data_IF_395550103403
#
_entry.id   IF_395550103403
#
_cell.length_a   1.000
_cell.length_b   1.000
_cell.length_c   1.000
_cell.angle_alpha   90.00
_cell.angle_beta   90.00
_cell.angle_gamma   90.00
#
_symmetry.space_group_name_H-M   'P 1'
#
loop_
_entity.id
_entity.type
_entity.pdbx_description
1 polymer ?
#
# COMPACT_ATOMS: atom_id res chain seq x y z
N UNK A 1 -23.09 -6.56 -60.78
CA UNK A 1 -21.32 -6.44 -60.35
C UNK A 1 -21.49 -5.98 -58.78
N UNK A 2 -21.15 -6.72 -57.52
CA UNK A 2 -21.22 -6.38 -56.64
C UNK A 2 -20.53 -7.26 -56.06
N UNK A 3 -18.90 -6.58 -55.64
CA UNK A 3 -17.62 -7.08 -55.00
C UNK A 3 -17.46 -6.86 -53.56
N UNK A 4 -17.47 -8.02 -53.10
CA UNK A 4 -17.57 -8.25 -51.86
C UNK A 4 -16.25 -8.07 -50.99
N UNK A 5 -16.13 -6.92 -50.05
CA UNK A 5 -14.75 -6.29 -49.68
C UNK A 5 -14.86 -7.63 -48.17
N UNK A 6 -13.30 -8.28 -47.70
CA UNK A 6 -13.66 -8.63 -46.20
C UNK A 6 -13.13 -7.87 -45.38
N UNK A 7 -13.21 -7.45 -44.25
CA UNK A 7 -12.31 -7.14 -43.55
C UNK A 7 -11.82 -7.99 -42.67
N UNK A 8 -10.41 -8.09 -42.46
CA UNK A 8 -9.52 -8.79 -41.97
C UNK A 8 -9.07 -7.94 -40.92
N UNK A 9 -9.29 -8.24 -39.04
CA UNK A 9 -9.27 -7.85 -38.06
C UNK A 9 -7.50 -7.89 -37.67
N UNK A 10 -6.41 -6.92 -37.88
CA UNK A 10 -5.36 -6.84 -37.21
C UNK A 10 -5.41 -6.11 -35.83
N UNK A 11 -5.67 -6.64 -34.81
CA UNK A 11 -5.47 -6.16 -33.32
C UNK A 11 -4.38 -6.62 -32.90
N UNK A 12 -2.93 -6.51 -33.36
CA UNK A 12 -1.75 -6.34 -32.70
C UNK A 12 -0.87 -4.95 -32.58
N UNK A 13 -1.11 -3.85 -32.08
CA UNK A 13 0.04 -3.01 -31.78
C UNK A 13 -1.14 -1.60 -30.81
N UNK A 14 -0.88 -2.20 -29.43
CA UNK A 14 -1.25 -0.80 -28.98
C UNK A 14 0.21 -0.97 -27.88
N UNK A 15 1.57 -0.86 -28.36
CA UNK A 15 1.79 0.82 -28.10
C UNK A 15 1.35 1.05 -26.48
N UNK A 16 2.62 0.73 -25.73
CA UNK A 16 3.33 0.86 -24.47
C UNK A 16 3.29 2.70 -24.35
N UNK A 17 2.59 3.24 -24.51
CA UNK A 17 2.76 4.60 -24.10
C UNK A 17 2.96 4.59 -22.37
N UNK A 18 4.52 4.43 -22.25
CA UNK A 18 5.16 5.63 -20.72
C UNK A 18 4.78 6.63 -21.10
N UNK A 19 3.76 7.39 -20.30
CA UNK A 19 3.05 8.16 -19.52
C UNK A 19 4.88 8.76 -18.97
N UNK A 20 5.71 9.82 -20.11
CA UNK A 20 6.69 10.49 -19.66
C UNK A 20 5.54 11.28 -18.74
N UNK A 21 6.25 11.05 -17.62
CA UNK A 21 5.61 12.33 -16.20
C UNK A 21 6.42 13.40 -16.72
N UNK A 22 5.59 14.39 -16.61
CA UNK A 22 6.06 15.53 -16.66
C UNK A 22 7.41 15.99 -15.43
N UNK A 23 8.41 16.14 -15.92
CA UNK A 23 9.30 16.38 -14.76
C UNK A 23 8.55 17.53 -14.33
N UNK A 24 8.38 17.14 -12.70
CA UNK A 24 7.78 18.24 -11.67
C UNK A 24 8.91 18.90 -11.34
N UNK A 25 9.76 19.43 -11.68
CA UNK A 25 10.89 20.29 -11.45
C UNK A 25 9.78 21.89 -11.55
N UNK A 26 9.16 22.16 -10.12
CA UNK A 26 8.29 23.30 -10.08
C UNK A 26 7.44 23.27 -8.66
N UNK A 27 8.08 22.85 -7.54
CA UNK A 27 7.64 23.50 -6.04
C UNK A 27 8.86 24.69 -6.21
N UNK A 28 7.95 26.05 -6.69
CA UNK A 28 8.75 27.55 -6.82
C UNK A 28 8.95 27.62 -5.27
N UNK A 29 9.91 27.46 -4.96
CA UNK A 29 10.81 27.98 -3.69
C UNK A 29 10.97 29.37 -3.82
N UNK A 30 9.92 30.29 -3.66
CA UNK A 30 10.00 31.24 -3.58
C UNK A 30 10.62 31.78 -2.47
N UNK A 31 11.81 32.12 -2.13
CA UNK A 31 12.69 32.56 -0.60
C UNK A 31 11.63 32.63 0.22
N UNK A 32 10.86 31.10 0.62
CA UNK A 32 10.72 30.88 2.01
C UNK A 32 11.52 30.71 3.48
N UNK A 33 11.23 31.12 4.24
CA UNK A 33 11.66 31.29 5.74
C UNK A 33 12.43 29.65 5.86
N UNK A 34 13.58 29.20 6.55
CA UNK A 34 13.93 28.24 6.73
C UNK A 34 13.78 28.28 8.01
N UNK A 35 12.87 26.87 9.02
CA UNK A 35 12.61 26.84 10.27
C UNK A 35 13.56 25.69 10.66
N UNK A 36 14.48 25.73 11.57
CA UNK A 36 15.19 25.03 12.31
C UNK A 36 14.42 23.99 13.69
N UNK A 37 13.81 22.60 14.02
CA UNK A 37 13.86 22.57 15.34
C UNK A 37 14.63 23.39 16.45
N UNK A 38 15.93 22.97 15.97
CA UNK A 38 17.09 23.74 17.29
C UNK A 38 16.94 25.10 17.51
N UNK A 39 15.94 26.02 16.91
CA UNK A 39 15.99 27.32 17.18
C UNK A 39 14.59 27.45 18.33
N UNK A 40 14.02 26.16 18.52
CA UNK A 40 12.96 25.97 19.73
C UNK A 40 13.41 25.38 20.79
N UNK A 41 14.61 24.56 20.70
CA UNK A 41 15.17 23.95 21.62
C UNK A 41 15.13 22.58 21.39
N UNK A 42 15.11 21.99 20.38
CA UNK A 42 15.41 20.43 19.73
C UNK A 42 16.77 20.17 20.06
N UNK A 43 16.74 19.10 20.87
CA UNK A 43 18.05 18.63 20.75
C UNK A 43 18.92 17.75 20.23
N UNK A 44 17.60 16.69 19.60
CA UNK A 44 17.93 15.51 18.61
C UNK A 44 18.74 14.76 19.08
N UNK A 45 19.00 14.64 20.55
CA UNK A 45 20.12 13.40 20.83
C UNK A 45 19.44 12.27 21.56
N UNK A 46 18.02 11.89 21.20
CA UNK A 46 17.45 10.77 21.38
C UNK A 46 17.23 10.62 22.81
N UNK A 47 17.56 11.53 23.72
CA UNK A 47 17.48 11.14 25.40
C UNK A 47 16.63 12.07 25.63
N UNK A 48 16.44 13.62 25.63
CA UNK A 48 15.12 14.74 25.68
C UNK A 48 14.29 14.37 25.61
N UNK A 49 13.13 14.88 26.10
CA UNK A 49 11.80 14.97 25.07
C UNK A 49 12.06 16.30 24.28
N UNK A 50 12.07 16.04 23.06
CA UNK A 50 11.84 17.31 21.93
C UNK A 50 10.96 17.36 21.70
N UNK A 51 9.27 17.04 22.28
CA UNK A 51 8.31 16.68 21.55
C UNK A 51 7.63 18.36 21.51
N UNK A 52 7.67 19.29 22.46
CA UNK A 52 6.96 20.69 22.35
C UNK A 52 8.07 21.47 21.56
N UNK A 53 9.55 21.24 21.18
CA UNK A 53 10.50 21.82 20.28
C UNK A 53 10.13 21.92 19.20
N UNK A 54 9.65 20.82 18.75
CA UNK A 54 9.23 20.20 17.22
C UNK A 54 8.33 20.57 16.57
N UNK A 55 7.32 20.60 18.06
CA UNK A 55 5.95 20.96 17.32
C UNK A 55 5.97 22.47 16.84
N UNK A 56 6.58 23.38 17.92
CA UNK A 56 6.43 24.47 17.70
C UNK A 56 7.50 24.88 16.63
N UNK A 57 8.21 24.41 16.18
CA UNK A 57 8.86 24.50 14.75
C UNK A 57 7.92 24.33 13.61
N UNK A 58 7.29 23.02 13.38
CA UNK A 58 6.20 22.56 12.53
C UNK A 58 5.16 23.65 12.94
N UNK A 59 4.87 24.01 13.59
CA UNK A 59 3.64 24.94 13.49
C UNK A 59 3.90 26.43 12.66
N UNK A 60 5.04 27.06 13.46
CA UNK A 60 6.01 28.22 12.83
C UNK A 60 5.78 28.02 10.49
N UNK A 61 6.21 26.99 10.97
CA UNK A 61 6.46 26.41 9.39
C UNK A 61 4.84 26.52 8.42
N UNK A 62 3.96 26.31 9.50
CA UNK A 62 2.79 25.97 8.83
C UNK A 62 2.30 27.37 8.57
N UNK A 63 2.17 28.34 9.67
CA UNK A 63 1.57 29.76 9.56
C UNK A 63 3.16 30.49 8.59
N UNK A 64 3.64 29.87 7.79
CA UNK A 64 4.69 30.95 6.78
C UNK A 64 4.53 30.39 5.42
N UNK A 65 3.98 31.17 4.85
CA UNK A 65 3.81 30.63 3.22
C UNK A 65 4.95 30.02 2.35
N UNK A 66 5.30 28.90 2.40
CA UNK A 66 6.27 28.59 2.06
C UNK A 66 7.29 28.34 2.20
N UNK A 67 7.33 28.72 3.48
CA UNK A 67 8.82 28.21 4.52
C UNK A 67 8.73 26.98 4.54
N UNK A 68 10.03 26.57 5.05
CA UNK A 68 10.35 24.93 4.45
C UNK A 68 10.75 24.96 6.35
N UNK A 69 10.83 23.39 6.49
CA UNK A 69 10.84 22.87 8.11
C UNK A 69 12.28 22.20 7.53
N UNK A 70 13.63 22.26 8.02
CA UNK A 70 14.77 21.92 7.71
C UNK A 70 15.27 21.16 9.05
N UNK A 71 15.24 19.54 8.97
CA UNK A 71 15.67 18.77 10.18
C UNK A 71 17.27 18.69 9.95
N UNK A 72 17.57 18.37 11.49
CA UNK A 72 19.39 18.22 11.68
C UNK A 72 19.05 16.38 11.28
N UNK A 73 20.46 15.66 10.71
CA UNK A 73 20.27 13.97 10.89
C UNK A 73 20.41 13.97 12.08
N UNK A 74 19.68 14.45 13.37
CA UNK A 74 19.67 13.61 14.40
C UNK A 74 18.42 13.31 14.86
N UNK A 75 18.46 12.17 16.19
CA UNK A 75 17.79 11.54 17.22
C UNK A 75 17.11 12.66 18.09
N UNK A 76 15.42 12.49 17.34
CA UNK A 76 14.71 13.00 18.38
C UNK A 76 13.69 12.08 19.36
N UNK A 77 13.47 12.43 20.57
CA UNK A 77 12.80 11.69 21.24
C UNK A 77 11.49 12.49 21.47
N UNK A 78 10.33 11.71 21.20
CA UNK A 78 9.24 11.93 20.98
C UNK A 78 8.30 11.30 22.14
N UNK A 79 7.96 12.16 23.09
CA UNK A 79 7.33 11.17 24.36
C UNK A 79 5.99 10.94 24.28
N UNK A 80 5.62 11.05 25.63
CA UNK A 80 4.40 10.14 25.66
C UNK A 80 2.90 10.90 25.46
N UNK A 81 3.17 12.66 25.65
CA UNK A 81 1.85 13.09 25.53
C UNK A 81 1.18 12.88 24.10
N UNK A 82 0.65 11.46 23.75
CA UNK A 82 -0.31 11.56 22.81
C UNK A 82 -1.28 10.30 23.19
N UNK A 83 -2.19 10.86 23.49
CA UNK A 83 -3.10 9.59 24.07
C UNK A 83 -4.01 9.34 22.51
N UNK A 84 -4.81 7.98 22.86
CA UNK A 84 -4.99 7.32 21.44
C UNK A 84 -5.69 8.29 20.08
N UNK A 85 -5.01 8.25 18.91
CA UNK A 85 -5.51 8.38 17.85
C UNK A 85 -4.76 10.35 18.05
N UNK A 86 -4.06 10.71 19.21
CA UNK A 86 -3.42 11.82 18.60
C UNK A 86 -2.61 11.35 18.03
N UNK A 87 -1.85 13.31 17.19
CA UNK A 87 -0.66 13.32 16.24
C UNK A 87 0.24 13.83 17.09
N UNK A 88 1.60 13.74 16.91
CA UNK A 88 2.63 14.66 17.23
C UNK A 88 2.52 15.60 16.42
N UNK A 89 2.50 15.90 14.91
CA UNK A 89 2.44 17.33 14.42
C UNK A 89 1.12 17.10 13.12
N UNK A 90 0.22 17.48 13.29
CA UNK A 90 -1.11 18.09 12.78
C UNK A 90 -1.16 18.73 11.54
N UNK A 91 -0.48 18.30 10.12
CA UNK A 91 -0.52 19.18 9.07
C UNK A 91 -1.92 19.62 8.16
N UNK A 92 -2.54 20.23 8.70
CA UNK A 92 -3.94 21.08 8.27
C UNK A 92 -4.03 22.75 7.81
N UNK A 93 -4.80 22.63 7.28
CA UNK A 93 -5.54 24.09 6.80
C UNK A 93 -5.01 24.62 5.26
N UNK A 94 -3.30 25.08 5.19
CA UNK A 94 -2.61 25.50 3.80
C UNK A 94 -2.40 24.35 3.50
N UNK A 95 -2.05 24.89 2.08
CA UNK A 95 -0.82 23.81 0.81
C UNK A 95 0.40 24.02 1.08
N UNK A 96 1.20 23.38 0.45
CA UNK A 96 2.91 23.22 0.64
C UNK A 96 3.40 23.53 1.56
N UNK A 97 3.14 22.67 2.18
CA UNK A 97 4.55 21.40 3.24
C UNK A 97 5.83 20.91 3.00
N UNK A 98 7.16 21.99 3.03
CA UNK A 98 7.96 21.08 2.59
C UNK A 98 8.91 21.13 4.29
N UNK A 99 9.09 19.51 4.23
CA UNK A 99 10.13 19.07 4.90
C UNK A 99 11.54 18.30 4.54
N UNK A 100 12.88 19.17 5.02
CA UNK A 100 14.07 19.04 4.42
C UNK A 100 14.84 17.81 5.55
N UNK A 101 15.96 17.63 5.09
CA UNK A 101 16.99 16.97 6.39
C UNK A 101 16.74 15.07 6.49
N UNK A 102 16.98 14.70 7.34
CA UNK A 102 17.34 13.01 7.52
C UNK A 102 16.46 12.68 9.34
N UNK A 103 16.35 13.06 10.00
CA UNK A 103 15.71 13.16 11.32
C UNK A 103 15.30 11.72 11.61
N UNK A 104 15.81 11.07 12.45
CA UNK A 104 15.35 9.84 13.04
C UNK A 104 14.50 10.26 14.68
N UNK A 105 12.89 9.35 14.33
CA UNK A 105 12.26 10.22 15.75
C UNK A 105 11.72 8.83 16.43
N UNK A 106 12.53 8.67 17.93
CA UNK A 106 12.33 7.37 18.53
C UNK A 106 11.39 8.16 19.50
N UNK A 107 9.76 6.92 19.38
CA UNK A 107 8.89 7.59 20.07
C UNK A 107 8.69 6.43 20.98
N UNK A 108 8.55 7.01 22.20
CA UNK A 108 8.63 6.42 23.40
C UNK A 108 7.19 5.67 24.02
N UNK A 109 7.48 4.86 24.81
CA UNK A 109 6.45 4.42 25.68
C UNK A 109 4.78 4.37 25.12
N UNK A 110 4.76 4.05 23.72
CA UNK A 110 2.82 3.93 23.39
C UNK A 110 2.15 2.41 24.22
N UNK A 111 2.08 2.85 25.52
CA UNK A 111 0.76 1.93 26.16
C UNK A 111 -0.46 2.09 25.58
N UNK A 112 -0.32 3.27 24.35
CA UNK A 112 -1.75 3.27 23.61
C UNK A 112 -1.70 2.76 22.33
N UNK A 113 -3.29 2.67 22.11
CA UNK A 113 -3.13 1.32 20.66
C UNK A 113 -2.85 2.05 19.33
N UNK A 114 -2.92 3.42 19.06
CA UNK A 114 -1.80 3.86 17.98
C UNK A 114 -1.70 5.44 18.51
N UNK A 115 -0.54 5.50 17.99
CA UNK A 115 -0.10 7.20 17.68
C UNK A 115 0.13 7.82 16.50
N UNK A 116 0.29 8.55 15.97
CA UNK A 116 0.49 9.04 14.51
C UNK A 116 1.40 9.81 14.74
N UNK A 117 2.77 9.83 13.91
CA UNK A 117 3.96 11.03 13.99
C UNK A 117 3.02 12.32 12.98
N UNK A 118 3.19 11.69 12.10
CA UNK A 118 2.35 13.08 11.13
C UNK A 118 0.99 12.93 10.63
N UNK A 119 0.05 13.54 10.93
CA UNK A 119 -1.31 13.86 10.46
C UNK A 119 -1.39 14.72 9.63
N UNK A 120 -2.10 14.30 8.08
CA UNK A 120 -1.98 15.22 7.01
C UNK A 120 -3.03 14.78 6.64
N UNK A 121 -3.71 16.41 6.12
CA UNK A 121 -4.40 16.72 6.06
C UNK A 121 -4.68 18.11 4.75
N UNK A 122 -3.55 17.98 4.46
CA UNK A 122 -3.31 19.08 2.53
C UNK A 122 -3.12 18.59 1.63
N UNK A 123 -2.97 19.30 0.68
CA UNK A 123 -2.04 19.21 -0.31
C UNK A 123 -0.70 19.78 -0.56
N UNK A 124 -0.28 19.42 -1.18
CA UNK A 124 0.96 19.96 -1.54
C UNK A 124 1.91 19.58 -0.44
N UNK A 125 2.38 18.77 -0.25
CA UNK A 125 3.42 17.54 0.92
C UNK A 125 4.55 17.13 0.20
N UNK A 126 5.71 17.70 0.73
CA UNK A 126 7.01 17.77 -0.11
C UNK A 126 7.88 17.12 1.20
N UNK A 127 7.93 15.75 1.47
CA UNK A 127 8.87 15.62 2.29
C UNK A 127 9.86 14.52 2.15
N UNK A 128 11.13 14.97 2.07
CA UNK A 128 12.47 14.44 1.81
C UNK A 128 12.66 13.39 2.71
N UNK A 129 12.56 12.65 4.29
CA UNK A 129 12.83 12.21 4.96
C UNK A 129 12.18 11.60 6.21
N UNK A 130 11.74 10.64 6.45
CA UNK A 130 11.68 10.20 7.90
C UNK A 130 11.74 9.20 8.08
N UNK A 131 12.77 8.78 9.18
CA UNK A 131 12.86 7.83 9.92
C UNK A 131 12.01 7.53 11.38
N UNK A 132 11.28 6.65 11.65
CA UNK A 132 10.70 6.45 13.08
C UNK A 132 11.06 4.73 13.53
N UNK A 133 11.59 5.29 14.74
CA UNK A 133 11.79 3.91 15.61
C UNK A 133 10.45 3.85 16.86
N UNK A 134 9.57 2.72 16.93
CA UNK A 134 8.31 2.53 17.71
C UNK A 134 9.65 1.86 18.97
N UNK A 135 8.46 1.16 20.05
CA UNK A 135 8.56 0.97 21.13
C UNK A 135 8.35 -0.87 20.76
N UNK A 136 9.40 -2.04 20.75
CA UNK A 136 9.19 -3.36 20.11
C UNK A 136 8.48 -3.98 20.67
N UNK A 137 7.52 -3.85 22.40
CA UNK A 137 6.74 -4.43 22.48
C UNK A 137 5.09 -3.97 21.98
N UNK A 138 5.22 -2.86 21.31
CA UNK A 138 3.78 -2.50 20.99
C UNK A 138 2.88 -3.35 19.68
N UNK A 139 3.86 -4.31 19.04
CA UNK A 139 3.65 -5.36 18.04
C UNK A 139 3.07 -6.78 18.36
N UNK A 140 3.37 -7.19 19.88
CA UNK A 140 2.99 -8.62 20.62
C UNK A 140 1.50 -9.03 20.21
N UNK A 141 0.72 -7.80 20.07
CA UNK A 141 -0.58 -7.96 20.83
C UNK A 141 -1.64 -8.51 19.63
N UNK A 142 -1.46 -8.78 18.59
CA UNK A 142 -1.82 -9.25 17.01
C UNK A 142 -2.64 -10.89 16.99
N UNK A 143 -2.40 -11.19 17.99
CA UNK A 143 -2.50 -12.76 18.07
C UNK A 143 -4.57 -11.92 19.26
N UNK A 144 -4.29 -11.20 19.70
CA UNK A 144 -5.55 -10.72 20.67
C UNK A 144 -6.28 -9.66 19.83
N UNK A 145 -6.60 -9.07 18.86
CA UNK A 145 -6.87 -8.12 18.30
C UNK A 145 -6.98 -6.57 18.45
N UNK A 146 -6.02 -6.53 19.72
CA UNK A 146 -5.63 -5.18 19.78
C UNK A 146 -4.28 -4.81 18.99
N UNK A 147 -3.99 -4.26 17.85
CA UNK A 147 -2.73 -3.58 17.29
C UNK A 147 -2.70 -2.38 18.09
N UNK A 148 -0.97 -2.31 18.42
CA UNK A 148 -0.73 -1.09 18.89
C UNK A 148 0.47 -0.80 18.30
N UNK A 149 0.59 0.50 17.92
CA UNK A 149 2.10 0.69 17.66
C UNK A 149 2.01 2.47 17.03
N UNK A 150 3.29 3.37 16.62
CA UNK A 150 3.21 4.25 15.81
C UNK A 150 2.98 4.29 14.57
N UNK A 151 2.16 5.07 14.06
CA UNK A 151 2.30 5.46 12.72
C UNK A 151 2.90 6.57 11.86
N UNK A 152 3.94 5.87 11.07
CA UNK A 152 4.53 7.65 10.76
C UNK A 152 4.10 8.54 10.16
N UNK A 153 3.39 8.04 9.07
CA UNK A 153 2.57 8.88 8.06
C UNK A 153 0.96 8.79 7.87
N UNK A 154 -0.27 9.63 9.02
CA UNK A 154 -1.43 9.06 8.53
C UNK A 154 -1.75 10.09 7.55
N UNK A 155 -2.45 10.18 6.36
CA UNK A 155 -2.82 10.78 5.44
C UNK A 155 -4.26 11.05 5.29
N UNK A 156 -4.92 12.01 5.59
CA UNK A 156 -6.93 12.13 5.58
C UNK A 156 -6.91 13.18 5.00
N UNK A 157 -7.40 12.56 4.06
CA UNK A 157 -8.76 13.33 3.34
C UNK A 157 -9.90 13.58 4.18
N UNK A 158 -9.56 15.30 4.39
CA UNK A 158 -11.12 15.62 5.14
C UNK A 158 -12.54 15.77 4.21
N UNK A 159 -13.92 15.57 4.66
CA UNK A 159 -14.86 15.33 3.74
C UNK A 159 -15.45 16.46 2.68
N UNK A 160 -15.43 16.27 1.17
CA UNK A 160 -15.73 17.26 0.13
C UNK A 160 -14.16 17.79 -0.18
N UNK A 161 -12.85 17.25 0.62
CA UNK A 161 -11.57 18.55 0.16
C UNK A 161 -10.52 17.49 -0.13
N UNK A 162 -10.73 17.27 -1.45
CA UNK A 162 -9.46 16.45 -1.73
C UNK A 162 -8.17 16.85 -2.15
N UNK A 163 -7.19 15.79 -1.69
CA UNK A 163 -6.23 16.38 -1.33
C UNK A 163 -5.05 15.77 -2.23
N UNK A 164 -4.07 16.27 -2.79
CA UNK A 164 -3.11 16.32 -3.84
C UNK A 164 -2.01 16.29 -3.84
N UNK A 165 -0.86 15.62 -4.54
CA UNK A 165 0.39 16.15 -4.93
C UNK A 165 1.53 15.67 -3.65
N UNK A 166 1.12 14.55 -2.93
CA UNK A 166 1.92 14.16 -2.11
C UNK A 166 3.29 13.61 -1.98
N UNK A 167 4.47 13.98 -1.88
CA UNK A 167 5.81 13.38 -2.37
C UNK A 167 6.35 13.00 -0.80
N UNK A 168 6.67 11.56 -0.63
CA UNK A 168 7.74 10.96 0.19
C UNK A 168 8.72 10.45 -0.36
N UNK A 169 10.28 11.23 0.02
CA UNK A 169 11.45 10.76 -0.34
C UNK A 169 11.99 8.99 0.48
N UNK A 170 11.81 9.39 1.35
CA UNK A 170 12.43 7.87 2.04
C UNK A 170 11.34 7.97 3.84
N UNK A 171 10.57 6.86 3.90
CA UNK A 171 9.84 6.57 5.17
C UNK A 171 10.66 5.37 5.38
N UNK A 172 11.54 5.32 6.92
CA UNK A 172 11.78 4.33 7.39
C UNK A 172 11.17 4.14 8.24
N UNK A 173 10.69 2.73 8.98
CA UNK A 173 9.90 2.42 10.03
C UNK A 173 10.75 1.08 11.07
N UNK A 174 11.13 1.22 11.61
CA UNK A 174 11.28 0.09 12.64
C UNK A 174 10.25 -0.06 14.35
N UNK A 175 9.80 -1.29 14.17
CA UNK A 175 8.70 -1.54 15.57
C UNK A 175 7.36 -0.46 15.30
N UNK A 176 7.00 -0.44 14.18
CA UNK A 176 6.08 0.45 14.04
C UNK A 176 4.53 -0.22 13.60
N UNK A 177 3.08 0.34 13.29
CA UNK A 177 2.07 -0.21 13.14
C UNK A 177 1.92 0.09 11.49
N UNK A 178 2.41 1.29 11.01
CA UNK A 178 2.15 1.41 9.81
C UNK A 178 2.88 2.61 9.23
N UNK A 179 4.16 2.31 8.05
CA UNK A 179 4.85 3.63 7.83
C UNK A 179 3.70 4.41 7.09
N UNK A 180 3.15 4.29 6.16
CA UNK A 180 2.42 5.08 5.46
C UNK A 180 0.59 4.62 5.58
N UNK A 181 0.01 5.50 5.80
CA UNK A 181 -1.07 5.13 6.07
C UNK A 181 -2.03 5.93 5.40
N UNK A 182 -2.67 5.43 3.86
CA UNK A 182 -4.06 6.42 3.88
C UNK A 182 -5.28 6.11 4.09
N UNK A 183 -6.24 7.43 4.98
CA UNK A 183 -7.16 6.86 5.43
C UNK A 183 -8.44 8.25 5.22
N UNK A 184 -9.24 7.87 4.16
CA UNK A 184 -10.15 8.91 3.55
C UNK A 184 -11.45 8.11 4.54
N UNK A 185 -11.90 9.50 5.50
CA UNK A 185 -13.08 9.16 6.18
C UNK A 185 -14.21 9.57 4.98
N UNK A 186 -13.84 10.61 4.36
CA UNK A 186 -15.10 10.57 2.97
C UNK A 186 -14.74 9.56 1.66
N UNK A 187 -15.63 8.87 1.22
CA UNK A 187 -15.24 7.50 0.92
C UNK A 187 -16.03 8.27 -0.68
N UNK A 188 -16.94 9.27 -0.81
CA UNK A 188 -17.20 8.93 -2.00
C UNK A 188 -16.32 10.55 -2.67
N UNK A 189 -16.48 11.86 -1.74
CA UNK A 189 -15.66 12.88 -2.67
C UNK A 189 -14.43 13.21 -1.58
N UNK A 190 -13.53 14.05 -1.98
CA UNK A 190 -12.22 14.43 -1.49
C UNK A 190 -11.56 13.40 -0.88
N UNK A 191 -11.20 12.56 -1.80
CA UNK A 191 -10.23 10.75 -1.89
C UNK A 191 -8.67 12.03 -2.34
N UNK A 192 -7.51 11.39 -1.29
CA UNK A 192 -6.20 11.99 -2.04
C UNK A 192 -5.80 11.28 -2.82
N UNK A 193 -4.83 12.05 -3.92
CA UNK A 193 -4.40 11.34 -5.12
C UNK A 193 -2.86 12.12 -5.75
N UNK A 194 -2.69 11.25 -6.74
CA UNK A 194 -1.09 11.78 -7.23
C UNK A 194 -0.40 11.66 -5.85
N UNK A 195 0.23 10.38 -5.28
CA UNK A 195 1.02 9.64 -4.40
C UNK A 195 2.33 9.69 -4.88
N UNK A 196 3.54 10.10 -4.88
CA UNK A 196 4.60 9.49 -5.02
C UNK A 196 5.43 9.08 -3.97
N UNK A 197 6.08 8.04 -3.55
CA UNK A 197 7.18 7.51 -2.37
C UNK A 197 8.46 6.87 -2.93
N UNK A 198 8.97 7.25 -3.10
CA UNK A 198 10.79 6.65 -3.54
C UNK A 198 11.35 5.35 -2.81
N UNK A 199 10.97 5.57 -1.57
CA UNK A 199 11.32 4.06 -0.94
C UNK A 199 10.69 4.21 0.24
N UNK A 200 9.75 3.39 0.94
CA UNK A 200 9.61 2.90 2.40
C UNK A 200 10.50 1.67 2.85
N UNK A 201 10.59 1.72 3.78
CA UNK A 201 11.97 0.69 4.22
C UNK A 201 11.54 0.57 5.64
N UNK A 202 10.95 -0.75 5.98
CA UNK A 202 10.15 -0.91 7.00
C UNK A 202 10.62 -2.60 7.81
N UNK A 203 11.05 -2.24 8.94
CA UNK A 203 11.35 -3.97 9.64
C UNK A 203 10.32 -4.02 11.20
N UNK A 204 10.19 -5.27 11.08
CA UNK A 204 8.81 -5.03 12.46
C UNK A 204 7.89 -4.42 12.20
N UNK A 205 7.34 -4.66 11.05
CA UNK A 205 5.96 -3.49 11.03
C UNK A 205 4.69 -4.55 10.97
N UNK A 206 3.69 -3.51 10.96
CA UNK A 206 2.37 -4.52 10.74
C UNK A 206 2.18 -4.07 9.22
N UNK A 207 2.12 -2.91 8.64
CA UNK A 207 2.15 -2.23 7.41
C UNK A 207 2.99 -1.06 6.87
N UNK A 208 4.11 -1.99 5.78
CA UNK A 208 4.33 -0.67 5.02
C UNK A 208 3.27 0.34 4.58
N UNK A 209 2.61 -0.20 3.27
CA UNK A 209 1.71 0.98 2.62
C UNK A 209 0.48 0.73 2.63
N UNK A 210 -0.22 0.73 3.44
CA UNK A 210 -1.70 0.70 3.95
C UNK A 210 -2.56 2.21 2.90
N UNK A 211 -3.25 1.59 1.83
CA UNK A 211 -4.02 2.72 1.02
C UNK A 211 -5.70 2.35 1.46
N UNK A 212 -6.45 2.77 2.51
CA UNK A 212 -7.74 2.78 3.05
C UNK A 212 -9.03 3.94 1.87
N UNK A 213 -9.21 3.69 1.15
CA UNK A 213 -10.12 4.32 0.15
C UNK A 213 -9.59 5.60 -0.57
N UNK A 214 -8.39 5.67 -0.39
CA UNK A 214 -7.55 6.24 -0.69
C UNK A 214 -5.87 5.69 -0.79
N UNK A 215 -4.50 6.51 -1.27
CA UNK A 215 -4.62 7.24 -2.44
C UNK A 215 -4.89 6.74 -3.78
N UNK A 216 -5.46 7.55 -4.57
CA UNK A 216 -5.53 7.37 -6.47
C UNK A 216 -4.65 7.74 -7.36
N UNK A 217 -3.97 6.59 -7.90
CA UNK A 217 -3.40 6.81 -8.97
C UNK A 217 -1.74 7.04 -7.78
N UNK A 218 -1.01 6.31 -7.25
CA UNK A 218 0.03 6.24 -6.12
C UNK A 218 0.92 5.59 -6.91
N UNK A 219 2.82 5.94 -6.83
CA UNK A 219 3.68 5.29 -7.41
C UNK A 219 4.45 5.43 -6.48
N UNK A 220 4.75 4.01 -5.50
CA UNK A 220 5.77 3.39 -4.90
C UNK A 220 6.77 3.51 -5.68
N UNK A 221 8.16 3.60 -5.49
CA UNK A 221 9.18 3.33 -6.40
C UNK A 221 9.66 2.25 -6.05
N UNK A 222 9.76 1.99 -4.76
CA UNK A 222 10.22 1.01 -3.66
C UNK A 222 9.92 0.83 -2.14
N UNK A 223 9.49 -0.86 -1.96
CA UNK A 223 9.00 -1.28 -0.96
C UNK A 223 10.24 -2.13 -0.21
N UNK A 224 10.80 -1.81 0.63
CA UNK A 224 12.01 -3.14 1.19
C UNK A 224 11.26 -3.21 2.76
N UNK A 225 10.47 -4.47 2.34
CA UNK A 225 9.97 -4.97 3.58
C UNK A 225 10.68 -6.10 4.62
N UNK A 226 11.27 -6.08 5.70
CA UNK A 226 11.30 -7.25 6.95
C UNK A 226 10.64 -7.92 8.04
N UNK A 227 10.38 -8.73 8.08
CA UNK A 227 9.27 -8.97 8.69
C UNK A 227 8.18 -8.17 9.43
N UNK A 228 7.45 -8.17 8.50
CA UNK A 228 5.72 -7.13 7.93
C UNK A 228 4.91 -8.04 7.71
N UNK A 229 3.91 -7.57 8.46
CA UNK A 229 2.30 -8.12 8.29
C UNK A 229 2.22 -8.25 7.19
N UNK A 230 2.03 -6.64 6.08
CA UNK A 230 1.21 -6.81 5.01
C UNK A 230 2.57 -5.35 4.04
N UNK A 231 3.39 -5.77 3.38
CA UNK A 231 4.09 -5.19 3.14
C UNK A 231 3.21 -3.98 1.93
N UNK A 232 1.90 -4.01 1.45
CA UNK A 232 1.36 -3.22 0.68
C UNK A 232 0.17 -4.08 0.67
N UNK A 233 -0.42 -3.18 1.26
CA UNK A 233 -2.16 -3.56 1.44
C UNK A 233 -3.40 -2.22 0.90
N UNK A 234 -4.11 -2.35 0.23
CA UNK A 234 -4.71 -1.55 -0.66
C UNK A 234 -6.58 -1.72 -0.70
N UNK A 235 -7.39 -0.93 -0.79
CA UNK A 235 -8.38 -1.29 -0.80
C UNK A 235 -9.41 0.15 -1.29
N UNK A 236 -10.26 -0.02 -2.15
CA UNK A 236 -11.17 0.75 -2.99
C UNK A 236 -10.40 2.04 -3.81
N UNK A 237 -8.97 1.65 -3.64
CA UNK A 237 -8.21 2.88 -4.59
C UNK A 237 -8.28 2.90 -5.96
N UNK A 238 -7.97 4.05 -6.72
CA UNK A 238 -8.29 4.17 -8.15
C UNK A 238 -6.84 3.83 -8.75
N UNK A 239 -6.28 2.84 -8.92
CA UNK A 239 -5.09 2.24 -9.75
C UNK A 239 -3.79 3.25 -8.61
N UNK A 240 -2.97 2.33 -8.87
CA UNK A 240 -1.33 2.39 -8.07
C UNK A 240 -0.27 1.51 -8.92
N UNK A 241 0.85 1.26 -8.30
CA UNK A 241 1.91 0.93 -8.54
C UNK A 241 2.93 0.89 -7.47
N UNK A 242 3.72 -0.41 -7.12
CA UNK A 242 4.66 -0.45 -6.33
C UNK A 242 5.63 -1.91 -6.72
N UNK A 243 6.82 -1.12 -6.62
CA UNK A 243 8.00 -1.86 -6.57
C UNK A 243 8.20 -2.64 -5.30
N UNK A 244 8.08 -4.13 -5.01
CA UNK A 244 8.38 -4.32 -3.91
C UNK A 244 9.11 -5.79 -3.04
N UNK A 245 10.50 -5.23 -2.64
CA UNK A 245 11.26 -6.04 -2.13
C UNK A 245 10.79 -7.11 -0.63
N UNK A 246 10.77 -8.31 -0.42
CA UNK A 246 10.48 -9.08 0.77
C UNK A 246 11.92 -9.59 1.16
N UNK A 247 12.30 -9.05 2.30
CA UNK A 247 13.54 -9.79 2.69
C UNK A 247 13.17 -10.74 3.77
N UNK A 248 14.46 -10.99 5.05
CA UNK A 248 14.30 -12.53 5.29
C UNK A 248 12.87 -11.94 6.19
N UNK A 249 12.03 -13.12 6.75
CA UNK A 249 10.97 -13.17 7.96
C UNK A 249 11.64 -13.44 9.33
N UNK A 250 12.29 -12.81 10.46
CA UNK A 250 12.46 -13.46 11.63
C UNK A 250 11.33 -13.88 12.23
N UNK A 251 11.94 -15.45 12.63
CA UNK A 251 11.45 -16.17 13.75
C UNK A 251 10.71 -15.29 14.84
N UNK A 252 10.36 -13.78 14.42
CA UNK A 252 9.79 -12.75 15.79
C UNK A 252 7.97 -12.98 15.63
N UNK A 253 8.07 -11.66 16.05
CA UNK A 253 6.06 -11.13 16.03
C UNK A 253 5.44 -11.83 15.27
N UNK A 254 5.83 -12.08 14.22
CA UNK A 254 5.08 -12.54 13.01
C UNK A 254 5.57 -14.02 12.37
N UNK A 255 5.73 -15.14 13.34
CA UNK A 255 6.47 -16.39 13.54
C UNK A 255 5.74 -17.87 13.11
N UNK A 256 4.38 -17.02 12.20
CA UNK A 256 3.51 -17.75 11.79
C UNK A 256 2.96 -17.54 10.46
N UNK A 257 3.12 -16.28 10.36
CA UNK A 257 2.74 -15.15 8.85
C UNK A 257 3.54 -15.45 7.72
N UNK A 258 2.64 -15.64 6.71
CA UNK A 258 3.09 -15.35 5.37
C UNK A 258 4.27 -13.94 5.29
N UNK A 259 5.45 -14.26 4.82
CA UNK A 259 6.78 -13.36 5.12
C UNK A 259 6.45 -11.78 4.32
N UNK A 260 6.01 -11.91 3.26
CA UNK A 260 4.73 -10.81 3.01
C UNK A 260 3.28 -11.09 2.70
N UNK A 261 2.39 -10.36 3.11
CA UNK A 261 0.81 -10.29 2.16
C UNK A 261 0.94 -8.97 1.97
N UNK A 262 0.30 -9.15 0.35
CA UNK A 262 0.55 -8.19 -0.59
C UNK A 262 -1.36 -8.38 -0.79
N UNK A 263 -2.16 -7.17 -0.43
CA UNK A 263 -3.66 -7.65 -0.72
C UNK A 263 -4.45 -6.29 -1.66
N UNK A 264 -5.09 -6.64 -2.51
CA UNK A 264 -5.81 -5.31 -3.21
C UNK A 264 -7.24 -6.19 -2.80
N UNK A 265 -7.91 -5.28 -2.56
CA UNK A 265 -9.62 -5.20 -2.06
C UNK A 265 -10.50 -4.15 -3.04
N UNK A 266 -11.58 -4.91 -3.58
CA UNK A 266 -11.91 -4.63 -4.65
C UNK A 266 -13.29 -3.35 -4.37
N UNK A 267 -13.88 -3.88 -3.37
CA UNK A 267 -14.86 -2.79 -3.01
C UNK A 267 -14.46 -2.68 -1.63
N UNK A 268 -15.49 -1.12 -1.32
CA UNK A 268 -15.53 -0.76 -0.17
C UNK A 268 -16.55 -1.57 0.47
N UNK A 269 -16.78 -1.13 2.20
CA UNK A 269 -17.99 -2.30 2.92
C UNK A 269 -19.06 -1.38 2.29
N UNK A 270 -20.30 -2.02 3.03
CA UNK A 270 -21.64 -2.31 2.66
C UNK A 270 -22.58 -0.42 2.78
N UNK A 271 -22.77 0.17 2.13
CA UNK A 271 -22.95 1.70 1.92
C UNK A 271 -21.97 2.16 1.58
N UNK A 272 -21.04 2.65 1.59
CA UNK A 272 -19.29 3.01 1.38
C UNK A 272 -19.37 3.49 0.30
N UNK A 273 -19.70 2.95 -0.76
CA UNK A 273 -19.01 4.36 -2.04
C UNK A 273 -19.88 4.02 -3.25
N UNK A 274 -19.88 4.40 -4.16
CA UNK A 274 -21.16 4.58 -5.79
C UNK A 274 -19.54 4.67 -6.48
N UNK A 275 -18.82 3.84 -6.93
CA UNK A 275 -17.88 3.95 -8.45
C UNK A 275 -18.73 3.38 -9.58
N UNK A 276 -18.48 4.74 -10.36
CA UNK A 276 -18.93 4.97 -11.44
C UNK A 276 -18.96 3.16 -12.26
N UNK A 277 -19.94 2.48 -12.63
CA UNK A 277 -19.79 1.33 -13.89
C UNK A 277 -19.00 1.84 -14.76
N UNK A 278 -17.62 0.69 -14.95
CA UNK A 278 -17.43 1.32 -16.43
C UNK A 278 -15.79 1.87 -15.98
N UNK A 279 -15.75 2.51 -14.95
CA UNK A 279 -14.09 2.92 -14.81
C UNK A 279 -13.25 1.47 -14.36
N UNK A 280 -12.46 1.44 -15.20
CA UNK A 280 -11.11 0.21 -15.42
C UNK A 280 -9.85 1.33 -14.37
N UNK A 281 -9.40 0.15 -13.01
CA UNK A 281 -8.58 0.34 -12.31
C UNK A 281 -7.55 -0.47 -12.23
N UNK A 282 -6.13 0.19 -12.51
CA UNK A 282 -5.22 -0.69 -12.67
C UNK A 282 -4.11 -0.63 -12.08
N UNK A 283 -3.89 -1.42 -11.07
CA UNK A 283 -2.79 -2.10 -10.30
C UNK A 283 -1.70 -2.44 -10.77
N UNK A 284 -0.65 -2.34 -10.60
CA UNK A 284 0.73 -2.94 -11.22
C UNK A 284 1.84 -2.80 -10.16
N UNK A 285 1.95 -4.46 -9.84
CA UNK A 285 3.12 -4.75 -8.67
C UNK A 285 3.95 -5.62 -9.41
N UNK A 286 5.23 -5.48 -9.07
CA UNK A 286 6.60 -6.10 -8.90
C UNK A 286 7.46 -6.79 -7.94
N UNK A 287 6.58 -7.74 -7.80
CA UNK A 287 7.61 -8.46 -6.35
C UNK A 287 8.16 -9.26 -6.46
N UNK A 288 9.71 -8.92 -5.51
CA UNK A 288 10.76 -9.77 -5.44
C UNK A 288 10.76 -10.40 -3.96
N UNK A 289 10.98 -11.98 -3.99
CA UNK A 289 11.52 -12.44 -2.68
C UNK A 289 12.81 -12.74 -2.42
N UNK A 290 13.67 -12.22 -1.67
CA UNK A 290 15.07 -12.67 -1.43
C UNK A 290 14.98 -13.04 0.10
N UNK A 291 13.96 -13.27 0.17
CA UNK A 291 14.04 -14.38 1.60
C UNK A 291 14.50 -15.99 1.41
N UNK A 292 14.84 -16.11 2.17
CA UNK A 292 14.87 -17.54 2.02
C UNK A 292 14.13 -18.44 2.26
N UNK A 293 12.91 -17.72 3.08
CA UNK A 293 11.51 -18.34 3.02
C UNK A 293 10.94 -19.03 2.35
N UNK A 294 10.02 -20.15 2.21
CA UNK A 294 9.41 -20.34 1.21
C UNK A 294 7.99 -20.02 1.15
N UNK A 295 7.61 -18.47 1.72
CA UNK A 295 6.17 -18.67 1.18
C UNK A 295 6.19 -16.91 1.21
N UNK A 296 5.49 -16.66 0.06
CA UNK A 296 4.94 -15.09 -0.64
C UNK A 296 3.39 -15.47 -0.81
N UNK A 297 2.49 -14.56 -0.01
CA UNK A 297 0.83 -14.42 -0.01
C UNK A 297 0.70 -13.25 -0.97
N UNK A 298 0.06 -13.38 -2.17
CA UNK A 298 -0.79 -12.57 -2.50
C UNK A 298 -2.46 -12.88 -2.61
N UNK A 299 -3.02 -11.54 -1.69
CA UNK A 299 -4.69 -11.79 -1.48
C UNK A 299 -4.99 -10.38 -2.60
N UNK A 300 -6.47 -11.50 -3.50
CA UNK A 300 -7.36 -10.23 -3.87
C UNK A 300 -8.77 -10.65 -2.93
N UNK A 301 -9.19 -9.77 -2.56
CA UNK A 301 -10.87 -9.93 -1.75
C UNK A 301 -11.99 -9.10 -2.26
N UNK A 302 -13.02 -9.95 -2.68
CA UNK A 302 -14.08 -9.22 -2.66
C UNK A 302 -14.41 -8.96 -1.47
N UNK A 303 -14.75 -7.51 -0.91
CA UNK A 303 -15.97 -7.50 0.20
C UNK A 303 -17.16 -7.13 -0.41
N UNK A 304 -17.87 -8.30 0.43
CA UNK A 304 -19.86 -8.83 0.64
C UNK A 304 -19.69 -7.74 -0.52
N UNK A 305 -20.95 -7.79 -1.96
CA UNK A 305 -21.57 -7.33 -2.10
C UNK A 305 -22.87 -6.72 -1.32
N UNK A 306 -22.63 -5.50 -1.45
CA UNK A 306 -24.07 -5.03 -0.81
C UNK A 306 -24.74 -4.67 -2.40
N UNK A 307 -25.77 -5.31 -2.96
CA UNK A 307 -26.67 -4.66 -4.24
C UNK A 307 -26.31 -3.24 -4.49
N UNK A 308 -25.25 -3.32 -5.15
CA UNK A 308 -24.42 -2.37 -5.25
C UNK A 308 -23.15 -2.54 -6.67
N UNK A 309 -23.11 -1.88 -7.99
CA UNK A 309 -22.63 -2.29 -9.20
C UNK A 309 -21.04 -1.83 -8.64
N UNK A 310 -20.30 -3.15 -9.30
CA UNK A 310 -18.77 -3.12 -8.68
C UNK A 310 -17.98 -2.01 -9.60
N UNK A 311 -17.02 -1.53 -9.07
CA UNK A 311 -16.28 -1.39 -10.42
C UNK A 311 -15.42 -2.00 -10.93
N UNK A 312 -14.34 -2.09 -12.46
CA UNK A 312 -13.82 -3.05 -12.84
C UNK A 312 -12.42 -2.83 -12.37
N UNK A 313 -11.48 -4.07 -11.89
CA UNK A 313 -9.93 -4.51 -11.55
C UNK A 313 -9.03 -5.04 -12.77
N UNK A 314 -7.98 -4.37 -13.09
CA UNK A 314 -7.16 -4.90 -13.76
C UNK A 314 -5.96 -5.06 -13.28
N UNK A 315 -5.14 -6.07 -12.55
CA UNK A 315 -4.47 -6.37 -11.52
C UNK A 315 -3.54 -7.03 -11.98
N UNK A 316 -2.44 -6.32 -12.29
CA UNK A 316 -0.58 -6.81 -12.90
C UNK A 316 0.07 -7.16 -12.00
N UNK A 317 0.44 -8.62 -11.81
CA UNK A 317 1.54 -8.66 -10.60
C UNK A 317 2.70 -9.58 -11.40
N UNK A 318 3.70 -9.01 -11.20
CA UNK A 318 5.28 -9.49 -11.61
C UNK A 318 5.67 -9.98 -10.78
N UNK A 319 5.81 -11.22 -10.40
CA UNK A 319 6.54 -12.28 -8.81
C UNK A 319 8.27 -12.74 -9.30
N UNK A 320 8.91 -12.29 -8.67
CA UNK A 320 10.11 -12.66 -8.82
C UNK A 320 10.86 -13.11 -7.49
N UNK A 321 11.12 -14.52 -7.39
CA UNK A 321 11.29 -15.55 -6.10
C UNK A 321 12.57 -16.45 -6.53
N UNK A 322 13.69 -16.74 -5.31
CA UNK A 322 14.22 -17.82 -5.81
C UNK A 322 13.80 -19.07 -6.25
N UNK A 323 14.44 -19.73 -6.06
CA UNK A 323 14.14 -21.95 -6.28
C UNK A 323 13.70 -21.82 -4.80
N UNK A 324 12.56 -22.73 -4.58
CA UNK A 324 11.89 -23.43 -3.62
C UNK A 324 11.48 -22.32 -3.02
N UNK A 325 10.49 -21.31 -3.68
CA UNK A 325 10.08 -20.04 -2.91
C UNK A 325 8.25 -21.09 -3.35
N UNK A 326 7.08 -20.97 -2.40
CA UNK A 326 6.18 -21.24 -2.79
C UNK A 326 5.56 -20.08 -3.12
N UNK A 327 4.76 -19.39 -3.87
CA UNK A 327 4.09 -18.37 -4.02
C UNK A 327 2.49 -18.85 -3.80
N UNK A 328 1.62 -18.60 -2.76
CA UNK A 328 0.07 -18.35 -2.88
C UNK A 328 -0.52 -17.45 -3.10
N UNK A 329 -0.61 -17.74 -4.25
CA UNK A 329 -2.28 -16.70 -4.62
C UNK A 329 -3.53 -17.11 -3.95
N UNK A 330 -4.55 -15.81 -3.66
CA UNK A 330 -5.67 -15.96 -2.97
C UNK A 330 -6.31 -15.52 -3.44
N UNK A 331 -7.57 -15.82 -3.61
CA UNK A 331 -9.17 -14.94 -4.02
C UNK A 331 -10.33 -15.33 -2.89
N UNK A 332 -9.93 -14.66 -1.79
CA UNK A 332 -10.77 -14.47 -1.01
C UNK A 332 -11.82 -13.83 -0.19
N UNK A 333 -13.24 -14.42 -0.23
CA UNK A 333 -14.23 -13.70 0.01
C UNK A 333 -14.32 -13.83 1.99
N UNK A 334 -13.74 -12.72 2.21
CA UNK A 334 -13.62 -12.38 3.36
C UNK A 334 -14.38 -11.88 4.45
N UNK A 335 -15.73 -12.11 4.59
CA UNK A 335 -16.74 -11.39 5.25
C UNK A 335 -17.02 -12.13 6.63
N UNK A 336 -16.10 -13.33 6.73
CA UNK A 336 -16.91 -13.49 8.17
C UNK A 336 -15.58 -14.78 8.82
N UNK A 337 -14.32 -15.38 7.88
CA UNK A 337 -13.77 -16.16 8.23
C UNK A 337 -14.73 -17.66 8.01
N UNK A 338 -15.50 -17.40 7.69
CA UNK A 338 -16.40 -18.85 7.41
C UNK A 338 -16.92 -18.68 5.88
N UNK A 339 -16.05 -19.54 4.89
CA UNK A 339 -16.56 -20.12 3.62
C UNK A 339 -18.09 -20.06 4.13
N UNK A 340 -19.03 -19.45 3.59
CA UNK A 340 -20.88 -19.35 3.26
C UNK A 340 -21.04 -20.24 1.87
N UNK A 341 -20.58 -21.52 1.79
CA UNK A 341 -20.42 -22.20 0.67
C UNK A 341 -21.71 -22.28 -0.62
N UNK A 342 -22.59 -21.66 -0.13
CA UNK A 342 -24.07 -20.94 -0.75
C UNK A 342 -24.41 -20.48 -2.14
N UNK A 343 -23.30 -19.30 -2.16
CA UNK A 343 -24.22 -18.84 -3.38
C UNK A 343 -22.45 -17.73 -4.56
N UNK A 344 -22.36 -18.09 -5.41
CA UNK A 344 -21.07 -17.80 -6.18
C UNK A 344 -21.42 -16.30 -6.54
N UNK A 345 -20.35 -15.73 -6.08
CA UNK A 345 -20.36 -14.03 -5.88
C UNK A 345 -19.50 -13.81 -6.89
N UNK A 346 -20.13 -13.59 -8.42
CA UNK A 346 -20.33 -12.81 -9.31
C UNK A 346 -19.15 -11.38 -9.82
N UNK A 347 -18.09 -11.07 -8.82
CA UNK A 347 -17.36 -10.20 -8.83
C UNK A 347 -16.69 -10.06 -10.17
N UNK A 348 -16.86 -9.21 -11.31
CA UNK A 348 -16.20 -9.03 -12.75
C UNK A 348 -14.82 -8.42 -12.25
N UNK A 349 -13.75 -9.32 -12.02
CA UNK A 349 -12.27 -8.84 -12.16
C UNK A 349 -12.14 -8.83 -13.34
N UNK A 350 -12.08 -8.00 -14.55
CA UNK A 350 -11.85 -8.36 -15.32
C UNK A 350 -10.69 -8.97 -16.60
N UNK A 351 -9.20 -8.70 -15.54
CA UNK A 351 -8.15 -9.29 -15.64
C UNK A 351 -7.18 -9.39 -14.64
N UNK A 352 -6.54 -10.56 -14.17
CA UNK A 352 -5.54 -10.55 -13.48
C UNK A 352 -4.18 -11.65 -14.33
N UNK A 353 -3.10 -10.63 -14.75
CA UNK A 353 -1.87 -10.82 -15.13
C UNK A 353 -1.22 -11.72 -13.77
N UNK A 354 -0.85 -12.86 -14.05
CA UNK A 354 0.55 -13.46 -12.63
C UNK A 354 1.80 -13.70 -13.48
N UNK A 355 2.75 -13.30 -13.71
CA UNK A 355 4.21 -14.09 -13.97
C UNK A 355 5.10 -14.28 -13.41
N UNK A 356 5.60 -14.86 -13.56
CA UNK A 356 6.76 -15.52 -12.67
C UNK A 356 7.38 -16.21 -13.63
N UNK A 357 9.03 -15.97 -13.25
CA UNK A 357 10.21 -16.38 -13.50
C UNK A 357 10.74 -17.99 -12.83
N UNK A 358 10.24 -18.42 -12.39
CA UNK A 358 10.35 -19.85 -12.05
C UNK A 358 9.43 -21.19 -12.16
N UNK A 359 9.91 -22.07 -12.29
CA UNK A 359 9.21 -23.29 -13.02
C UNK A 359 9.15 -24.53 -11.88
N UNK A 360 9.30 -24.54 -10.47
CA UNK A 360 8.58 -25.35 -9.81
C UNK A 360 7.34 -25.41 -9.15
N UNK A 361 6.88 -26.43 -8.81
CA UNK A 361 5.33 -26.12 -8.68
C UNK A 361 4.49 -25.12 -8.18
N UNK A 362 3.79 -24.45 -8.71
CA UNK A 362 2.76 -24.30 -7.86
C UNK A 362 2.00 -25.43 -6.94
N UNK A 363 2.00 -25.24 -5.57
CA UNK A 363 1.58 -26.15 -4.88
C UNK A 363 0.76 -25.85 -3.58
N UNK A 364 -0.21 -25.38 -3.93
CA UNK A 364 -1.30 -24.51 -3.29
C UNK A 364 -2.33 -23.54 -3.50
N UNK A 365 -2.96 -23.91 -4.71
CA UNK A 365 -4.05 -23.40 -4.29
C UNK A 365 -5.26 -24.18 -4.17
N UNK A 366 -5.76 -23.15 -3.29
CA UNK A 366 -6.75 -24.29 -2.09
C UNK A 366 -8.13 -23.97 -3.09
N UNK A 367 -9.27 -25.18 -3.03
CA UNK A 367 -9.91 -25.67 -3.79
C UNK A 367 -11.03 -24.12 -3.96
N UNK A 368 -11.13 -24.09 -2.89
CA UNK A 368 -12.53 -22.69 -2.63
C UNK A 368 -12.24 -21.56 -3.85
N UNK A 369 -10.48 -21.43 -3.57
CA UNK A 369 -10.24 -20.38 -4.92
C UNK A 369 -10.94 -20.47 -5.85
N UNK A 370 -11.19 -20.97 -6.80
CA UNK A 370 -11.50 -20.88 -7.77
C UNK A 370 -13.10 -21.04 -8.11
N UNK A 371 -13.89 -21.46 -7.04
CA UNK A 371 -15.53 -21.05 -7.20
C UNK A 371 -15.74 -19.91 -7.90
N UNK A 372 -15.40 -18.78 -7.25
CA UNK A 372 -15.86 -17.65 -7.29
C UNK A 372 -15.58 -16.57 -8.70
N UNK A 373 -15.39 -17.03 -9.56
CA UNK A 373 -15.15 -16.28 -10.44
C UNK A 373 -15.83 -16.04 -11.76
N UNK A 374 -16.32 -15.34 -11.92
CA UNK A 374 -17.41 -15.32 -12.86
C UNK A 374 -16.89 -15.15 -14.60
N UNK A 375 -17.78 -15.78 -15.40
CA UNK A 375 -17.86 -15.85 -16.91
C UNK A 375 -17.39 -14.33 -17.06
N UNK A 376 -15.76 -14.37 -17.95
CA UNK A 376 -15.33 -13.38 -18.47
C UNK A 376 -13.93 -12.96 -17.86
N UNK A 377 -13.39 -13.65 -16.91
CA UNK A 377 -12.07 -13.27 -15.90
C UNK A 377 -11.04 -13.61 -16.80
N UNK A 378 -9.83 -13.06 -16.81
CA UNK A 378 -8.55 -14.03 -17.54
C UNK A 378 -7.69 -13.69 -16.55
N UNK A 379 -7.19 -14.68 -15.81
CA UNK A 379 -6.25 -15.05 -15.73
C UNK A 379 -4.86 -15.54 -16.48
N UNK A 380 -4.17 -15.11 -16.52
CA UNK A 380 -2.99 -15.71 -17.74
C UNK A 380 -1.71 -15.91 -16.39
N UNK A 381 -1.04 -16.93 -16.58
CA UNK A 381 -0.13 -17.65 -15.88
C UNK A 381 0.94 -17.62 -16.74
N UNK A 382 2.08 -16.84 -17.04
CA UNK A 382 3.66 -17.30 -17.73
C UNK A 382 4.47 -17.43 -16.75
N UNK A 383 5.64 -18.70 -17.43
CA UNK A 383 6.72 -18.95 -16.77
C UNK A 383 6.49 -19.94 -15.55
N UNK A 384 5.26 -20.44 -15.52
CA UNK A 384 5.03 -21.55 -14.53
C UNK A 384 4.87 -22.52 -15.23
N UNK A 385 5.65 -23.87 -14.50
CA UNK A 385 6.02 -25.27 -14.98
C UNK A 385 4.37 -25.76 -14.37
N UNK A 386 3.46 -26.28 -14.74
CA UNK A 386 2.45 -27.32 -14.24
C UNK A 386 2.48 -28.56 -14.39
N UNK A 387 3.48 -29.45 -14.88
CA UNK A 387 3.35 -30.53 -14.63
C UNK A 387 3.11 -31.63 -13.65
N UNK A 388 3.20 -30.98 -12.40
CA UNK A 388 3.13 -31.52 -10.79
C UNK A 388 1.57 -30.94 -9.93
N UNK A 389 1.17 -29.65 -10.68
CA UNK A 389 -0.26 -29.40 -10.28
C UNK A 389 -1.02 -30.49 -9.70
N UNK A 390 -1.74 -30.71 -8.47
CA UNK A 390 -2.91 -31.55 -8.49
C UNK A 390 -3.71 -31.79 -9.85
N UNK A 391 -3.68 -32.84 -10.26
CA UNK A 391 -4.83 -33.35 -11.24
C UNK A 391 -6.29 -32.73 -10.71
N UNK A 392 -6.91 -32.46 -9.45
CA UNK A 392 -7.97 -31.55 -9.69
C UNK A 392 -8.21 -30.01 -9.83
N UNK A 393 -6.82 -29.44 -9.97
CA UNK A 393 -6.48 -28.31 -9.83
C UNK A 393 -6.19 -27.88 -11.39
N UNK A 394 -5.74 -29.01 -12.56
CA UNK A 394 -5.89 -29.14 -13.81
C UNK A 394 -7.38 -29.15 -13.79
N UNK A 395 -7.93 -30.23 -13.77
CA UNK A 395 -9.40 -30.23 -14.41
C UNK A 395 -10.21 -28.92 -14.06
N UNK A 396 -9.85 -28.45 -12.86
CA UNK A 396 -10.56 -26.73 -12.43
C UNK A 396 -10.61 -25.80 -13.30
N UNK A 397 -9.29 -26.10 -13.71
CA UNK A 397 -9.04 -25.05 -14.85
C UNK A 397 -9.13 -24.82 -16.25
N UNK A 398 -9.66 -26.51 -16.26
CA UNK A 398 -10.00 -26.71 -18.12
C UNK A 398 -11.50 -26.24 -18.04
N UNK A 399 -12.14 -26.62 -16.95
CA UNK A 399 -13.47 -26.32 -16.80
C UNK A 399 -14.45 -24.88 -17.16
N UNK A 400 -13.52 -24.08 -16.54
CA UNK A 400 -13.91 -23.07 -16.03
C UNK A 400 -13.62 -21.54 -17.38
N UNK A 401 -13.19 -22.13 -18.72
CA UNK A 401 -12.63 -21.25 -19.78
C UNK A 401 -11.32 -20.37 -19.88
N UNK A 402 -10.65 -21.14 -18.97
CA UNK A 402 -9.41 -19.95 -18.22
C UNK A 402 -8.13 -19.96 -19.87
N UNK A 403 -7.32 -19.64 -20.29
CA UNK A 403 -6.35 -19.91 -21.35
C UNK A 403 -4.69 -19.89 -20.58
N UNK A 404 -4.23 -20.49 -20.24
CA UNK A 404 -3.32 -21.22 -19.42
C UNK A 404 -2.45 -21.11 -20.89
N UNK A 405 -1.25 -19.58 -20.65
CA UNK A 405 -0.47 -19.65 -21.73
C UNK A 405 1.37 -20.27 -21.20
N UNK A 406 1.32 -21.55 -21.48
CA UNK A 406 2.25 -22.09 -21.20
C UNK A 406 3.58 -21.64 -21.95
N UNK A 407 4.81 -21.88 -21.71
CA UNK A 407 6.22 -21.95 -22.52
C UNK A 407 6.06 -22.91 -23.64
#
# INVERSE_FOLDING_TARGET
MMQSIPHTTNRRQAMWAMLALPALTGLRQAGGDVIRPSDFGARGDGRNDDTFALRRAVDVALHIPGAMIDFDSATYLVGTMIGHGQSVFHLAGTTGFVMRGKPTFRVAGTNQRQVNLFDIQMSDVDIEHIAVIGDPWTIRDMQTATVRGVIACIVRSPAGHPITRHRFGTIRVSNGLHALLYDSNDKASGRASNVTVDLIDVTNTVYGFNGANAPDNHLIRRITANNVFRAYFVYGVNGGSADITIGPAYSGLFAGGTCANVAVYTESRPGEYRFRVGDTRNITLNIRNASDRPTLQFSTNSMRPSDRAQGHYNIRVTIQSAAGVTVKVANVDSATGVQDDTTPYASPKQDIEIVTDHAKPWCGVDRHAFGLWSRGERLSLRGANFGECDPKVRNAYARSGWTIQGR
#
